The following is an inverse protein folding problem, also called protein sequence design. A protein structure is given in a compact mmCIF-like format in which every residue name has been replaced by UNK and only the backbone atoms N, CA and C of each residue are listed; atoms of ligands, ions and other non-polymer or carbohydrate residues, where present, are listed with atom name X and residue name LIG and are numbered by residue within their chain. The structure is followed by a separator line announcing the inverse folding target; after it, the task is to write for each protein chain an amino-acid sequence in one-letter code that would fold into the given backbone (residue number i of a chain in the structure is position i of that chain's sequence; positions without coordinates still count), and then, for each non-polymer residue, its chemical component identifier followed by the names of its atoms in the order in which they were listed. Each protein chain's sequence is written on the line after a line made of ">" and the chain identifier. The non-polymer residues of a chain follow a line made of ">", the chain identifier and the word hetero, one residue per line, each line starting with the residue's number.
data_IF_341178605424
#
_entry.id   IF_341178605424
#
_cell.length_a   1.000
_cell.length_b   1.000
_cell.length_c   1.000
_cell.angle_alpha   90.00
_cell.angle_beta   90.00
_cell.angle_gamma   90.00
#
_symmetry.space_group_name_H-M   'P 1'
#
loop_
_entity.id
_entity.type
_entity.pdbx_description
1 polymer ?
#
# COMPACT_ATOMS: atom_id res chain seq x y z
N UNK A 1 22.60 -6.48 5.01
CA UNK A 1 21.82 -5.36 4.39
C UNK A 1 22.31 -3.80 4.76
N UNK A 2 23.09 -3.57 5.81
CA UNK A 2 23.54 -2.72 6.29
C UNK A 2 24.43 -2.07 5.11
N UNK A 3 25.53 -3.15 4.57
CA UNK A 3 25.74 -2.75 3.17
C UNK A 3 25.99 -1.79 2.19
N UNK A 4 24.22 -2.04 2.11
CA UNK A 4 23.15 -1.87 1.15
C UNK A 4 22.24 -0.71 1.39
N UNK A 5 22.86 -0.14 2.83
CA UNK A 5 21.80 1.02 3.47
C UNK A 5 20.03 0.69 4.05
N UNK A 6 20.19 -0.90 3.71
CA UNK A 6 18.89 -1.04 4.19
C UNK A 6 18.76 -1.48 5.60
N UNK A 7 17.61 -0.66 6.20
CA UNK A 7 17.87 -0.75 7.97
C UNK A 7 16.76 -2.14 8.12
N UNK A 8 17.06 -2.90 8.79
CA UNK A 8 15.64 -3.79 9.41
C UNK A 8 14.74 -3.31 10.65
N UNK A 9 13.67 -2.76 10.44
CA UNK A 9 12.73 -2.52 11.40
C UNK A 9 11.96 -3.16 12.22
N UNK A 10 11.39 -4.24 13.68
CA UNK A 10 10.05 -4.86 14.13
C UNK A 10 9.44 -4.11 13.63
N UNK A 11 7.62 -5.08 13.55
CA UNK A 11 7.05 -4.06 13.34
C UNK A 11 5.53 -4.83 13.79
N UNK A 12 4.30 -4.69 14.18
CA UNK A 12 3.39 -5.26 14.98
C UNK A 12 2.34 -5.35 14.05
N UNK A 13 2.57 -4.77 12.67
CA UNK A 13 1.40 -4.91 11.77
C UNK A 13 1.48 -6.79 11.47
N UNK A 14 -0.15 -7.26 11.20
CA UNK A 14 -0.16 -8.38 9.95
C UNK A 14 0.80 -8.47 8.64
N UNK A 15 1.26 -9.58 8.32
CA UNK A 15 2.14 -10.59 7.28
C UNK A 15 3.12 -10.64 8.03
N UNK A 16 4.28 -11.01 6.80
CA UNK A 16 5.55 -10.73 7.34
C UNK A 16 6.47 -9.79 6.70
N UNK A 17 7.50 -9.96 6.83
CA UNK A 17 8.25 -9.12 5.96
C UNK A 17 7.72 -8.64 4.61
N UNK A 18 8.59 -7.16 4.68
CA UNK A 18 7.90 -6.16 3.28
C UNK A 18 8.96 -5.34 3.38
N UNK A 19 9.18 -4.59 2.32
CA UNK A 19 10.38 -3.41 1.62
C UNK A 19 9.45 -2.42 1.49
N UNK A 20 10.04 -1.16 2.13
CA UNK A 20 9.66 0.13 1.99
C UNK A 20 10.80 0.85 1.92
N UNK A 21 10.70 1.84 0.49
CA UNK A 21 11.54 2.28 -0.11
C UNK A 21 11.22 3.62 -1.08
N UNK A 22 12.33 4.48 -1.81
CA UNK A 22 11.62 5.29 -2.88
C UNK A 22 11.10 4.79 -3.93
N UNK A 23 10.36 5.58 -4.56
CA UNK A 23 9.25 5.27 -5.61
C UNK A 23 7.70 4.85 -4.94
N UNK A 24 8.02 4.14 -3.59
CA UNK A 24 6.82 3.08 -3.30
C UNK A 24 5.60 4.58 -2.64
N UNK A 25 4.09 4.06 -3.19
CA UNK A 25 3.02 4.86 -2.09
C UNK A 25 3.44 4.37 -1.17
N UNK A 26 3.18 4.61 0.46
CA UNK A 26 3.15 4.08 1.94
C UNK A 26 1.49 4.98 2.43
N UNK A 27 0.88 4.24 3.00
CA UNK A 27 -0.45 5.03 3.42
C UNK A 27 -0.99 4.13 4.19
N UNK A 28 -1.00 5.30 5.85
CA UNK A 28 -1.75 4.72 7.20
C UNK A 28 -3.23 5.01 7.12
N UNK A 29 -4.37 4.38 6.68
CA UNK A 29 -5.44 4.30 7.19
C UNK A 29 -5.67 4.49 8.64
N UNK A 30 -5.78 5.64 9.39
CA UNK A 30 -5.81 5.49 10.88
C UNK A 30 -7.63 5.60 11.08
N UNK A 31 -8.01 4.63 11.20
CA UNK A 31 -9.85 5.02 11.72
C UNK A 31 -9.93 4.22 12.77
N UNK A 32 -11.63 4.45 13.53
CA UNK A 32 -12.30 3.80 14.69
C UNK A 32 -12.96 3.43 13.49
N UNK A 33 -12.88 1.97 13.57
CA UNK A 33 -14.11 0.78 12.61
C UNK A 33 -15.37 0.68 13.92
N UNK A 34 -16.54 1.25 13.47
CA UNK A 34 -17.38 0.96 14.49
C UNK A 34 -18.86 -0.03 13.69
N UNK A 35 -19.61 -0.55 14.47
CA UNK A 35 -21.12 -1.48 14.59
C UNK A 35 -20.74 -2.55 13.02
N UNK A 36 -21.22 -2.17 12.45
CA UNK A 36 -21.12 -3.53 11.31
C UNK A 36 -19.72 -3.22 10.56
N UNK A 37 -18.58 -2.21 10.29
CA UNK A 37 -16.76 -1.92 10.05
C UNK A 37 -16.35 -2.66 10.62
N UNK A 38 -16.96 -3.37 12.12
CA UNK A 38 -16.26 -4.31 12.98
C UNK A 38 -15.50 -6.08 11.84
N UNK A 39 -15.16 -5.60 11.15
CA UNK A 39 -14.60 -6.54 10.58
C UNK A 39 -13.53 -6.58 9.73
N UNK A 40 -12.84 -7.32 10.21
CA UNK A 40 -11.01 -7.08 9.44
C UNK A 40 -10.85 -7.28 8.48
N UNK A 41 -11.76 -8.57 7.95
CA UNK A 41 -11.70 -9.23 6.16
C UNK A 41 -12.24 -8.24 5.69
N UNK A 42 -13.81 -7.50 5.75
CA UNK A 42 -14.15 -6.52 5.28
C UNK A 42 -13.12 -5.26 5.33
N UNK A 43 -12.87 -5.44 6.29
CA UNK A 43 -11.82 -3.45 5.96
C UNK A 43 -10.79 -3.84 4.97
N UNK A 44 -9.61 -5.11 5.18
CA UNK A 44 -8.45 -5.46 4.14
C UNK A 44 -9.38 -5.66 2.64
N UNK A 45 -10.53 -6.10 2.49
CA UNK A 45 -11.28 -6.28 0.83
C UNK A 45 -11.65 -4.90 0.29
N UNK A 46 -11.72 -3.92 1.20
CA UNK A 46 -11.95 -2.28 0.76
C UNK A 46 -10.87 -1.44 1.07
N UNK A 47 -9.99 -2.10 1.28
CA UNK A 47 -8.21 -1.56 0.93
C UNK A 47 -7.35 -2.13 -0.21
N UNK A 48 -8.10 -3.78 -0.78
CA UNK A 48 -7.84 -3.97 -1.74
C UNK A 48 -8.62 -3.47 -3.33
N UNK A 49 -9.65 -3.18 -2.86
CA UNK A 49 -10.07 -2.21 -3.60
C UNK A 49 -10.35 -1.35 -4.00
N UNK A 50 -9.65 0.12 -2.84
CA UNK A 50 -9.23 0.64 -3.23
C UNK A 50 -7.73 1.11 -3.97
N UNK A 51 -6.91 0.05 -3.58
CA UNK A 51 -5.59 -0.42 -4.57
C UNK A 51 -5.99 -0.54 -5.76
N UNK A 52 -6.89 -1.36 -6.65
CA UNK A 52 -7.60 -2.14 -7.34
C UNK A 52 -7.90 -1.00 -8.17
N UNK A 53 -8.50 0.12 -7.47
CA UNK A 53 -9.50 1.39 -8.46
C UNK A 53 -8.19 2.44 -8.52
N UNK A 54 -7.51 2.80 -7.80
CA UNK A 54 -6.33 3.54 -7.69
C UNK A 54 -5.10 3.13 -8.49
N UNK A 55 -4.87 1.80 -9.48
CA UNK A 55 -4.09 1.42 -10.49
C UNK A 55 -5.11 1.83 -11.68
N UNK A 56 -6.02 1.26 -11.48
CA UNK A 56 -7.21 1.67 -12.92
C UNK A 56 -7.30 3.05 -13.28
N UNK A 57 -6.82 3.94 -12.48
CA UNK A 57 -6.80 5.55 -12.50
C UNK A 57 -5.91 5.32 -13.45
N UNK A 58 -4.87 4.96 -13.73
CA UNK A 58 -3.49 5.23 -14.20
C UNK A 58 -3.28 4.33 -15.55
N UNK A 59 -4.40 3.15 -15.76
CA UNK A 59 -4.71 2.48 -17.03
C UNK A 59 -3.90 0.39 -16.28
N UNK A 60 -3.93 0.00 -15.19
CA UNK A 60 -3.46 -0.97 -15.10
C UNK A 60 -4.64 -1.54 -14.48
N UNK A 61 -4.51 -3.05 -15.06
CA UNK A 61 -5.80 -3.38 -14.40
C UNK A 61 -5.76 -4.34 -13.53
N UNK A 62 -5.67 -4.46 -12.03
CA UNK A 62 -5.30 -4.81 -10.90
C UNK A 62 -6.11 -5.25 -9.94
N UNK A 63 -6.06 -6.59 -9.47
CA UNK A 63 -7.32 -6.89 -8.60
C UNK A 63 -6.50 -8.01 -7.33
N UNK A 64 -7.75 -8.49 -6.98
CA UNK A 64 -7.06 -9.54 -5.94
C UNK A 64 -6.77 -10.47 -6.04
N UNK A 65 -6.20 -11.74 -5.46
CA UNK A 65 -5.57 -13.06 -6.14
C UNK A 65 -6.74 -14.08 -5.11
N UNK A 66 -7.19 -15.10 -5.83
CA UNK A 66 -8.34 -15.77 -5.38
C UNK A 66 -7.49 -17.22 -4.38
N UNK A 67 -5.69 -16.75 -4.88
CA UNK A 67 -5.14 -17.94 -4.36
C UNK A 67 -5.07 -17.33 -2.46
N UNK A 68 -5.03 -18.36 -1.52
CA UNK A 68 -5.26 -17.88 -0.28
C UNK A 68 -3.69 -17.40 0.30
N UNK A 69 -2.43 -17.78 -0.21
CA UNK A 69 -1.49 -17.18 0.60
C UNK A 69 -0.87 -16.10 -0.54
N UNK A 70 -1.76 -15.32 -1.34
CA UNK A 70 -1.64 -13.86 -2.07
C UNK A 70 -2.56 -13.35 -1.21
N UNK A 71 -3.39 -13.61 -0.26
CA UNK A 71 -4.46 -12.60 0.03
C UNK A 71 -3.90 -11.30 0.85
N UNK A 72 -4.04 -10.18 0.92
CA UNK A 72 -3.99 -8.83 1.66
C UNK A 72 -2.87 -8.35 0.70
N UNK A 73 -3.11 -8.14 -0.92
CA UNK A 73 -2.27 -7.72 -1.55
C UNK A 73 -3.18 -7.86 -2.86
N UNK A 74 -2.46 -6.88 -3.64
CA UNK A 74 -3.04 -6.53 -5.12
C UNK A 74 -2.12 -7.04 -6.62
N UNK A 75 -2.83 -7.61 -7.34
CA UNK A 75 -1.87 -7.99 -8.25
C UNK A 75 -2.06 -7.63 -9.63
N UNK A 76 -1.01 -7.68 -10.47
CA UNK A 76 -1.56 -7.64 -12.31
C UNK A 76 -1.01 -9.24 -12.82
N UNK A 77 -1.74 -9.79 -13.22
CA UNK A 77 -1.32 -10.85 -13.40
C UNK A 77 -1.20 -11.65 -12.02
N UNK A 78 0.10 -12.19 -12.34
CA UNK A 78 1.24 -12.75 -11.46
C UNK A 78 2.02 -12.27 -10.52
N UNK A 79 2.08 -10.93 -10.87
CA UNK A 79 2.70 -10.10 -10.10
C UNK A 79 2.27 -8.99 -9.01
N UNK A 80 3.24 -9.10 -7.64
CA UNK A 80 2.55 -8.33 -6.74
C UNK A 80 2.62 -6.91 -7.00
N UNK A 81 1.52 -5.93 -6.95
CA UNK A 81 1.74 -4.79 -7.21
C UNK A 81 1.87 -3.63 -5.82
N UNK A 82 0.49 -4.49 -5.47
CA UNK A 82 0.69 -3.79 -3.56
C UNK A 82 0.53 -5.08 -2.75
N UNK A 83 1.05 -4.57 -1.39
CA UNK A 83 0.98 -5.40 -0.20
C UNK A 83 0.04 -4.07 1.32
N UNK A 84 -0.82 -5.11 1.49
CA UNK A 84 -1.65 -4.90 2.70
C UNK A 84 -0.96 -5.59 4.27
N UNK A 85 -0.54 -4.69 4.94
CA UNK A 85 0.02 -5.09 6.26
C UNK A 85 -1.47 -3.79 7.39
N UNK A 86 -1.96 -4.72 8.08
CA UNK A 86 -2.55 -3.74 8.99
C UNK A 86 -2.81 -4.07 10.36
N UNK A 87 -2.55 -3.90 11.68
CA UNK A 87 -2.85 -4.19 13.29
C UNK A 87 -4.47 -3.36 13.45
N UNK A 88 -4.92 -3.45 14.42
CA UNK A 88 -5.77 -3.05 14.81
C UNK A 88 -5.87 -3.61 16.24
N UNK A 89 -6.36 -2.14 17.02
CA UNK A 89 -6.29 -2.63 18.93
C UNK A 89 -7.63 -1.56 19.08
N UNK A 90 -8.35 -1.97 20.00
CA UNK A 90 -9.64 -1.59 20.39
C UNK A 90 -10.64 -1.21 18.84
N UNK A 91 -10.35 -1.68 18.19
CA UNK A 91 -11.15 -1.52 16.53
C UNK A 91 -10.39 -0.12 16.05
N UNK A 92 -9.32 0.02 16.43
CA UNK A 92 -8.48 1.49 15.80
C UNK A 92 -7.40 1.06 14.99
N UNK A 93 -7.14 1.35 13.37
CA UNK A 93 -6.61 0.27 12.87
C UNK A 93 -5.11 1.32 12.61
N UNK A 94 -3.86 0.67 12.39
CA UNK A 94 -3.31 1.25 12.36
C UNK A 94 -2.01 0.49 11.18
N UNK A 95 -1.03 0.97 10.71
CA UNK A 95 -0.55 0.93 9.26
C UNK A 95 -1.38 0.63 8.22
N UNK A 96 -1.32 0.00 7.14
CA UNK A 96 -2.20 0.51 6.02
C UNK A 96 -1.38 -0.81 4.72
N UNK A 97 -1.01 0.52 3.29
CA UNK A 97 -0.55 -0.13 2.51
C UNK A 97 0.70 0.28 2.30
N UNK A 98 1.13 -0.26 0.84
CA UNK A 98 2.42 0.06 0.10
C UNK A 98 1.99 -0.61 -1.18
N UNK A 99 1.78 0.70 -1.96
CA UNK A 99 1.88 0.16 -3.70
C UNK A 99 3.03 0.69 -4.67
N UNK A 100 3.40 0.10 -4.91
CA UNK A 100 4.55 0.27 -5.72
C UNK A 100 4.30 0.93 -7.06
N UNK A 101 5.05 2.24 -7.45
CA UNK A 101 4.55 3.45 -8.28
C UNK A 101 6.03 3.11 -9.43
N UNK A 102 6.88 3.73 -8.44
CA UNK A 102 8.33 3.67 -9.21
C UNK A 102 9.56 3.34 -8.51
N UNK A 103 9.46 2.23 -7.59
CA UNK A 103 9.82 1.18 -6.59
C UNK A 103 10.86 0.76 -7.62
N UNK A 104 12.22 0.06 -7.16
CA UNK A 104 13.46 -0.31 -7.39
C UNK A 104 12.49 -1.48 -6.98
N UNK A 105 12.71 -2.50 -7.73
CA UNK A 105 11.73 -4.04 -7.68
C UNK A 105 13.09 -4.68 -7.24
N UNK A 106 14.00 -4.73 -7.60
CA UNK A 106 15.52 -5.52 -7.79
C UNK A 106 15.59 -5.43 -5.95
N UNK A 107 15.16 -4.86 -5.20
CA UNK A 107 15.55 -4.73 -3.59
C UNK A 107 14.58 -5.89 -2.72
N UNK A 108 13.67 -6.23 -3.82
CA UNK A 108 12.62 -7.38 -3.57
C UNK A 108 13.82 -8.59 -2.98
N UNK A 109 14.17 -8.78 -4.22
CA UNK A 109 15.34 -10.34 -4.17
C UNK A 109 16.21 -10.36 -2.89
N UNK A 110 15.88 -8.97 -2.02
CA UNK A 110 16.97 -9.28 -1.44
C UNK A 110 16.42 -10.31 0.02
N UNK A 111 15.13 -10.60 0.13
CA UNK A 111 14.53 -11.53 1.21
C UNK A 111 13.70 -12.49 0.29
N UNK A 112 13.21 -13.37 1.02
CA UNK A 112 11.78 -14.02 0.33
C UNK A 112 10.38 -13.08 0.60
N UNK A 113 10.11 -12.40 -0.14
CA UNK A 113 8.86 -12.07 0.11
C UNK A 113 7.23 -12.76 0.52
N UNK A 114 6.94 -12.77 2.18
CA UNK A 114 6.02 -13.69 1.86
C UNK A 114 5.92 -15.22 2.13
N UNK A 115 6.88 -15.68 1.69
CA UNK A 115 6.82 -16.94 1.09
C UNK A 115 6.00 -17.44 0.17
N UNK A 116 5.87 -16.43 -1.14
CA UNK A 116 5.28 -16.55 -2.02
C UNK A 116 6.41 -17.17 -2.63
N UNK A 117 6.47 -18.26 -3.38
CA UNK A 117 8.14 -18.27 -4.48
C UNK A 117 6.94 -18.79 -5.95
N UNK A 118 5.94 -18.72 -6.15
CA UNK A 118 5.36 -18.71 -7.47
C UNK A 118 4.90 -17.44 -8.06
N UNK A 119 5.31 -16.33 -7.67
CA UNK A 119 4.82 -14.93 -8.41
C UNK A 119 6.10 -13.86 -8.10
N UNK A 120 5.78 -12.82 -8.93
CA UNK A 120 6.62 -11.48 -9.03
C UNK A 120 6.53 -10.29 -8.39
N UNK A 121 7.42 -9.51 -8.56
CA UNK A 121 6.87 -7.97 -7.80
C UNK A 121 6.70 -7.11 -9.31
N UNK A 122 5.84 -6.09 -9.25
CA UNK A 122 5.89 -5.17 -10.25
C UNK A 122 5.77 -3.68 -9.46
N UNK A 123 5.33 -2.54 -10.25
CA UNK A 123 4.99 -1.33 -10.29
C UNK A 123 4.34 -0.67 -11.38
N UNK A 124 3.59 0.42 -10.88
CA UNK A 124 3.07 1.39 -11.64
C UNK A 124 3.64 1.77 -13.13
N UNK A 125 4.57 1.97 -12.85
CA UNK A 125 5.82 2.20 -14.16
C UNK A 125 6.19 0.74 -15.33
N UNK A 126 6.22 -0.15 -14.44
CA UNK A 126 6.77 -1.29 -14.86
C UNK A 126 5.19 -1.70 -15.82
N UNK A 127 4.36 -1.60 -15.38
CA UNK A 127 3.13 -1.51 -15.93
C UNK A 127 2.47 -1.00 -17.18
N UNK A 128 3.23 0.16 -17.37
CA UNK A 128 2.63 1.24 -18.43
C UNK A 128 4.11 0.89 -18.96
N UNK A 129 4.74 0.43 -20.12
CA UNK A 129 5.75 0.64 -20.65
C UNK A 129 5.14 1.63 -21.87
N UNK A 130 6.33 2.61 -22.26
CA UNK A 130 6.37 3.58 -22.90
C UNK A 130 5.13 4.84 -22.39
N UNK A 131 4.87 4.93 -21.17
CA UNK A 131 4.11 6.04 -21.12
C UNK A 131 4.89 6.90 -19.79
N UNK A 132 4.77 8.20 -19.72
CA UNK A 132 5.85 8.43 -18.54
C UNK A 132 5.21 8.12 -17.29
N UNK A 133 6.14 7.83 -16.04
CA UNK A 133 6.25 6.84 -14.85
C UNK A 133 5.54 8.05 -14.09
N UNK A 134 3.89 7.99 -13.37
CA UNK A 134 3.49 8.27 -12.38
C UNK A 134 4.34 8.86 -11.29
N UNK A 135 4.17 10.09 -10.91
CA UNK A 135 4.91 10.32 -9.26
C UNK A 135 3.55 10.07 -8.28
N UNK A 136 5.10 9.47 -6.86
CA UNK A 136 3.59 9.34 -5.75
C UNK A 136 2.96 10.17 -5.65
N UNK A 137 3.55 11.70 -5.81
CA UNK A 137 2.11 12.02 -5.37
C UNK A 137 1.22 12.03 -6.28
N UNK A 138 1.02 12.09 -7.37
CA UNK A 138 -0.19 11.89 -7.86
C UNK A 138 -1.20 10.57 -7.98
N UNK A 139 -0.56 9.41 -7.21
CA UNK A 139 -0.50 8.22 -7.50
C UNK A 139 -1.19 8.86 -5.60
N UNK A 140 -0.94 9.03 -4.59
CA UNK A 140 -1.42 9.40 -3.38
C UNK A 140 -2.78 10.34 -3.30
N UNK A 141 -2.98 11.34 -4.25
CA UNK A 141 -4.08 12.06 -4.36
C UNK A 141 -5.52 10.93 -5.15
N UNK A 142 -4.89 10.36 -5.87
CA UNK A 142 -6.11 9.32 -6.42
C UNK A 142 -6.12 8.35 -5.52
N UNK A 143 -5.25 7.71 -4.69
CA UNK A 143 -5.34 7.20 -3.92
C UNK A 143 -6.57 7.63 -2.26
N UNK A 144 -6.32 8.81 -1.82
CA UNK A 144 -7.33 9.61 -1.23
C UNK A 144 -8.42 9.53 -1.80
N UNK A 145 -9.11 9.82 -3.14
CA UNK A 145 -9.85 10.13 -3.42
C UNK A 145 -10.77 8.34 -3.89
N UNK A 146 -10.20 7.74 -4.22
CA UNK A 146 -11.17 6.58 -4.36
C UNK A 146 -10.72 5.64 -2.62
N UNK A 147 -10.17 6.10 -1.83
CA UNK A 147 -10.08 5.60 -0.17
C UNK A 147 -11.60 6.06 0.04
N UNK A 148 -11.82 7.99 0.12
CA UNK A 148 -13.00 8.47 0.52
C UNK A 148 -14.45 7.49 -0.22
N UNK A 149 -14.16 7.60 -1.39
CA UNK A 149 -15.16 6.90 -2.17
C UNK A 149 -15.79 5.20 -1.98
N UNK A 150 -14.78 4.57 -1.31
CA UNK A 150 -14.95 2.97 -1.01
C UNK A 150 -15.33 2.85 0.15
N UNK A 151 -14.83 4.16 1.06
CA UNK A 151 -15.02 3.60 2.72
C UNK A 151 -16.35 5.25 2.96
N UNK A 152 -16.69 5.85 2.43
CA UNK A 152 -17.68 6.80 2.23
C UNK A 152 -17.42 8.07 3.26
N UNK A 153 -16.11 7.99 3.22
CA UNK A 153 -15.34 8.93 4.22
C UNK A 153 -15.23 10.73 3.33
N UNK A 154 -14.80 11.81 4.25
CA UNK A 154 -14.41 12.70 3.55
C UNK A 154 -13.51 12.88 3.95
N UNK A 155 -12.17 12.95 3.12
CA UNK A 155 -10.48 13.50 3.52
C UNK A 155 -10.96 14.73 4.34
N UNK A 156 -10.49 14.87 6.01
CA UNK A 156 -9.91 16.02 6.32
C UNK A 156 -8.59 16.68 6.08
N UNK A 157 -9.02 18.07 5.65
CA UNK A 157 -7.59 18.25 5.70
C UNK A 157 -6.45 18.11 6.77
N UNK A 158 -5.42 17.45 6.51
CA UNK A 158 -4.28 17.53 7.38
C UNK A 158 -4.31 18.83 7.86
N UNK A 159 -4.20 18.35 9.41
CA UNK A 159 -3.57 19.72 10.37
C UNK A 159 -2.56 19.99 10.04
N UNK A 160 -2.65 21.77 10.15
CA UNK A 160 -1.81 22.42 9.41
C UNK A 160 -0.86 22.10 10.92
N UNK A 161 0.55 21.50 10.35
CA UNK A 161 1.30 21.78 11.15
C UNK A 161 2.03 22.94 11.69
N UNK A 162 1.60 23.88 13.01
CA UNK A 162 2.36 24.72 12.99
C UNK A 162 4.26 24.83 13.68
N UNK A 163 4.82 24.02 13.04
CA UNK A 163 6.25 23.50 13.16
C UNK A 163 7.45 23.83 12.57
N UNK A 164 6.89 25.38 11.97
CA UNK A 164 8.19 25.88 11.37
C UNK A 164 8.27 27.42 11.46
N UNK A 165 8.78 27.35 12.62
CA UNK A 165 8.76 29.16 13.73
C UNK A 165 9.88 28.46 15.02
N UNK A 166 11.07 28.12 14.54
CA UNK A 166 11.67 28.31 16.03
C UNK A 166 13.44 27.45 15.34
N UNK A 167 14.01 28.14 14.92
CA UNK A 167 15.08 27.95 14.13
C UNK A 167 16.43 29.17 13.91
N UNK A 168 16.43 29.92 14.67
CA UNK A 168 17.53 31.01 14.82
C UNK A 168 18.85 30.97 15.37
#
# INVERSE_FOLDING_TARGET
>A
LARLGVSLRPSDRGGKLTFHGPGQLVAYPILRLEGAERDVRGFVRRLEEVLALTAGDFGVTAGRSDVPARWSSVWVGNDKLAAIGVHLSDWVTTHGVALNVTTRLERFSLFVPCGISDGGVTSLERCRPGLPPPTVAEVAERFVSRFAEVFDREPAAPPVSSAAASGA
#
